data_IF_141847999151
#
_entry.id   IF_141847999151
#
_cell.length_a   1.000
_cell.length_b   1.000
_cell.length_c   1.000
_cell.angle_alpha   90.00
_cell.angle_beta   90.00
_cell.angle_gamma   90.00
#
_symmetry.space_group_name_H-M   'P 1'
#
loop_
_entity.id
_entity.type
_entity.pdbx_description
1 polymer ?
#
# COMPACT_ATOMS: atom_id res chain seq x y z
N UNK A 1 -23.82 23.88 -41.76
CA UNK A 1 -23.88 21.86 -41.83
C UNK A 1 -23.24 22.01 -40.39
N UNK A 2 -24.14 20.98 -39.09
CA UNK A 2 -23.40 21.28 -38.05
C UNK A 2 -22.41 19.98 -38.02
N UNK A 3 -21.24 20.05 -37.70
CA UNK A 3 -20.38 19.57 -38.00
C UNK A 3 -20.25 17.93 -36.64
N UNK A 4 -20.25 17.11 -37.43
CA UNK A 4 -20.03 15.68 -36.47
C UNK A 4 -19.55 15.65 -35.38
N UNK A 5 -19.43 14.87 -34.42
CA UNK A 5 -19.05 14.87 -33.11
C UNK A 5 -17.84 14.05 -33.52
N UNK A 6 -16.75 14.62 -32.51
CA UNK A 6 -15.23 14.14 -33.06
C UNK A 6 -15.55 12.36 -32.38
N UNK A 7 -14.49 11.55 -32.58
CA UNK A 7 -14.51 10.14 -31.74
C UNK A 7 -14.38 10.37 -30.45
N UNK A 8 -13.59 10.92 -29.99
CA UNK A 8 -13.10 11.41 -28.74
C UNK A 8 -13.75 11.98 -28.11
N UNK A 9 -15.01 12.16 -28.43
CA UNK A 9 -16.08 12.88 -27.65
C UNK A 9 -16.97 12.32 -27.28
N UNK A 10 -17.68 11.25 -28.46
CA UNK A 10 -18.47 10.25 -28.25
C UNK A 10 -17.82 9.66 -27.57
N UNK A 11 -16.55 9.06 -27.16
CA UNK A 11 -16.01 8.24 -25.97
C UNK A 11 -16.38 8.50 -24.85
N UNK A 12 -15.76 10.11 -24.64
CA UNK A 12 -16.17 10.80 -23.66
C UNK A 12 -17.83 10.52 -23.06
N UNK A 13 -18.90 10.81 -23.58
CA UNK A 13 -19.74 10.93 -23.26
C UNK A 13 -20.28 9.63 -23.35
N UNK A 14 -20.01 8.28 -23.42
CA UNK A 14 -20.30 6.74 -22.99
C UNK A 14 -19.62 6.68 -22.34
N UNK A 15 -18.56 7.12 -21.58
CA UNK A 15 -18.15 6.88 -19.78
C UNK A 15 -18.85 7.73 -18.98
N UNK A 16 -19.12 8.91 -19.43
CA UNK A 16 -20.14 9.86 -18.69
C UNK A 16 -21.45 8.99 -18.08
N UNK A 17 -22.00 8.64 -19.31
CA UNK A 17 -23.26 7.40 -19.15
C UNK A 17 -23.42 6.41 -18.64
N UNK A 18 -22.61 5.82 -18.25
CA UNK A 18 -21.76 4.76 -17.95
C UNK A 18 -22.06 4.96 -16.35
N UNK A 19 -21.02 5.90 -15.74
CA UNK A 19 -20.75 6.32 -14.41
C UNK A 19 -22.32 7.03 -13.75
N UNK A 20 -22.68 7.75 -14.52
CA UNK A 20 -24.14 8.41 -14.20
C UNK A 20 -25.18 7.11 -14.11
N UNK A 21 -25.35 5.68 -15.20
CA UNK A 21 -25.96 4.61 -14.97
C UNK A 21 -25.65 3.75 -13.66
N UNK A 22 -24.42 3.87 -13.21
CA UNK A 22 -23.94 3.23 -12.29
C UNK A 22 -24.04 4.31 -10.74
N UNK A 23 -24.03 5.32 -10.67
CA UNK A 23 -24.47 6.37 -9.72
C UNK A 23 -26.05 6.14 -8.97
N UNK A 24 -26.65 5.93 -10.56
CA UNK A 24 -28.44 5.70 -10.12
C UNK A 24 -28.11 4.06 -10.03
N UNK A 25 -27.74 3.37 -9.85
CA UNK A 25 -27.57 1.60 -9.20
C UNK A 25 -28.49 0.94 -10.15
N UNK A 26 -28.14 1.56 -11.45
CA UNK A 26 -28.63 0.44 -12.82
C UNK A 26 -27.68 -0.22 -13.02
N UNK A 27 -26.46 -0.22 -13.11
CA UNK A 27 -25.54 -1.04 -13.14
C UNK A 27 -24.70 -1.62 -11.59
N UNK A 28 -24.12 -2.74 -12.45
CA UNK A 28 -23.04 -3.29 -11.06
C UNK A 28 -21.95 -2.18 -10.62
N UNK A 29 -21.50 -2.09 -9.56
CA UNK A 29 -20.49 -0.89 -8.83
C UNK A 29 -19.07 -1.11 -9.52
N UNK A 30 -18.50 -0.37 -9.32
CA UNK A 30 -17.44 -0.26 -10.20
C UNK A 30 -16.04 -0.91 -9.35
N UNK A 31 -16.42 -1.47 -8.44
CA UNK A 31 -15.03 -2.48 -7.53
C UNK A 31 -15.68 -3.70 -7.47
N UNK A 32 -17.37 -4.11 -7.83
CA UNK A 32 -17.78 -5.58 -7.73
C UNK A 32 -17.20 -6.23 -8.99
N UNK A 33 -17.32 -5.25 -10.37
CA UNK A 33 -17.65 -5.31 -11.18
C UNK A 33 -15.98 -5.87 -11.57
N UNK A 34 -14.94 -5.21 -10.88
CA UNK A 34 -13.54 -5.48 -11.02
C UNK A 34 -13.16 -6.64 -10.44
N UNK A 35 -13.40 -6.88 -9.28
CA UNK A 35 -13.29 -8.57 -8.24
C UNK A 35 -14.12 -9.50 -8.49
N UNK A 36 -15.42 -9.01 -9.71
CA UNK A 36 -15.64 -10.25 -10.07
C UNK A 36 -16.96 -10.87 -9.03
N UNK A 37 -17.63 -9.85 -8.11
CA UNK A 37 -18.64 -10.05 -7.44
C UNK A 37 -19.70 -10.15 -8.05
N UNK A 38 -21.12 -10.49 -6.77
CA UNK A 38 -21.99 -10.25 -6.98
C UNK A 38 -22.58 -8.97 -6.37
N UNK A 39 -23.27 -8.14 -7.17
CA UNK A 39 -23.63 -7.00 -7.02
C UNK A 39 -24.97 -6.49 -6.50
N UNK A 40 -25.98 -6.23 -5.52
CA UNK A 40 -27.17 -6.06 -5.38
C UNK A 40 -27.38 -4.78 -5.53
N UNK A 41 -26.25 -3.29 -6.52
CA UNK A 41 -26.65 -2.79 -7.30
C UNK A 41 -27.59 -0.95 -6.26
N UNK A 42 -27.81 -1.40 -4.80
CA UNK A 42 -27.66 -0.15 -4.14
C UNK A 42 -26.39 0.86 -3.93
N UNK A 43 -26.27 1.79 -3.64
CA UNK A 43 -25.39 2.76 -3.67
C UNK A 43 -25.24 3.27 -2.27
N UNK A 44 -24.29 2.78 -1.28
CA UNK A 44 -23.35 2.06 -1.42
C UNK A 44 -23.86 0.69 -1.72
N UNK A 45 -23.17 -0.08 -2.55
CA UNK A 45 -23.87 -2.18 -2.42
C UNK A 45 -23.18 -2.22 -1.01
N UNK A 46 -24.39 -3.60 -0.74
CA UNK A 46 -24.16 -4.27 0.72
C UNK A 46 -22.61 -5.67 0.56
N UNK A 47 -22.43 -5.40 -0.91
CA UNK A 47 -21.03 -5.69 -1.07
C UNK A 47 -19.91 -4.82 -0.34
N UNK A 48 -20.18 -3.98 -1.10
CA UNK A 48 -19.10 -2.69 -0.59
C UNK A 48 -19.04 -2.22 0.85
N UNK A 49 -20.60 -2.45 1.16
CA UNK A 49 -20.67 -2.13 3.12
C UNK A 49 -19.77 -3.33 4.01
N UNK A 50 -19.81 -4.44 4.19
CA UNK A 50 -19.16 -5.41 4.36
C UNK A 50 -17.62 -5.32 4.11
N UNK A 51 -17.27 -5.12 3.09
CA UNK A 51 -15.53 -4.82 2.53
C UNK A 51 -14.97 -3.80 3.19
N UNK A 52 -15.32 -3.01 3.60
CA UNK A 52 -15.24 -1.12 4.19
C UNK A 52 -14.86 -0.18 3.04
N UNK A 53 -15.22 -0.77 1.96
CA UNK A 53 -14.80 0.10 0.40
C UNK A 53 -16.51 0.91 0.01
N UNK A 54 -17.35 1.45 1.20
CA UNK A 54 -18.22 2.19 0.67
C UNK A 54 -17.92 3.89 0.24
N UNK A 55 -16.69 3.90 0.68
CA UNK A 55 -16.06 5.47 0.26
C UNK A 55 -16.19 5.63 -1.08
N UNK A 56 -15.77 4.50 -2.11
CA UNK A 56 -15.58 4.50 -3.75
C UNK A 56 -16.41 3.90 -4.47
N UNK A 57 -17.71 3.65 -3.46
CA UNK A 57 -18.66 2.84 -4.20
C UNK A 57 -19.72 4.29 -4.49
N UNK A 58 -20.04 4.25 -5.74
CA UNK A 58 -20.55 3.19 -7.09
C UNK A 58 -19.52 2.81 -7.79
N UNK A 59 -18.55 4.43 -8.42
CA UNK A 59 -17.99 5.01 -9.32
C UNK A 59 -16.54 4.50 -9.51
N UNK A 60 -16.11 4.52 -8.11
CA UNK A 60 -14.60 4.25 -7.75
C UNK A 60 -14.34 2.71 -7.40
N UNK A 61 -13.05 2.42 -7.76
CA UNK A 61 -12.65 0.94 -7.50
C UNK A 61 -11.26 1.26 -7.08
N UNK A 62 -10.86 0.47 -6.08
CA UNK A 62 -9.16 0.59 -5.46
C UNK A 62 -8.19 -0.12 -6.78
N UNK A 63 -7.03 0.40 -7.10
CA UNK A 63 -5.82 -0.09 -7.63
C UNK A 63 -5.61 -1.13 -6.43
N UNK A 64 -5.02 -1.78 -7.49
CA UNK A 64 -4.11 -3.06 -7.02
C UNK A 64 -2.71 -2.32 -7.17
N UNK A 65 -1.89 -2.36 -5.97
CA UNK A 65 -0.77 -2.23 -6.16
C UNK A 65 -0.47 -4.21 -6.24
N UNK A 66 0.87 -4.21 -6.84
CA UNK A 66 1.16 -5.60 -6.91
C UNK A 66 0.95 -6.54 -5.90
N UNK A 67 0.55 -7.61 -5.38
CA UNK A 67 -0.32 -7.76 -4.43
C UNK A 67 -1.27 -8.16 -4.83
N UNK A 68 -1.59 -8.75 -2.72
CA UNK A 68 -3.06 -8.69 -2.11
C UNK A 68 -3.54 -7.35 -1.79
N UNK A 69 -2.33 -6.61 -1.70
CA UNK A 69 -2.54 -4.92 -0.95
C UNK A 69 -3.18 -3.88 -1.76
N UNK A 70 -4.54 -3.84 -1.24
CA UNK A 70 -5.98 -2.74 -1.67
C UNK A 70 -5.23 -1.04 -1.36
N UNK A 71 -5.09 -0.57 -2.27
CA UNK A 71 -4.31 0.64 -2.26
C UNK A 71 -5.42 1.43 -1.86
N UNK A 72 -6.27 2.66 -0.94
CA UNK A 72 -7.26 3.43 -1.48
C UNK A 72 -6.30 4.84 -1.72
N UNK A 73 -6.85 5.28 -3.04
CA UNK A 73 -6.05 6.24 -3.88
C UNK A 73 -6.86 7.83 -2.92
N UNK A 74 -5.86 7.72 -1.73
CA UNK A 74 -5.39 8.94 -1.62
C UNK A 74 -4.48 8.50 -0.22
N UNK A 75 -3.62 8.04 0.14
CA UNK A 75 -3.25 7.52 0.97
C UNK A 75 -1.65 8.47 0.85
N UNK A 76 -1.45 9.45 -0.33
CA UNK A 76 -0.34 10.20 -0.60
C UNK A 76 -0.88 11.89 0.42
N UNK A 77 -1.70 11.91 0.29
CA UNK A 77 -1.79 12.97 1.80
C UNK A 77 -1.87 12.52 3.51
N UNK A 78 -1.95 11.33 3.29
CA UNK A 78 -1.88 10.63 4.59
C UNK A 78 -0.30 10.12 4.97
N UNK A 79 0.42 10.10 3.88
CA UNK A 79 1.55 9.66 4.06
C UNK A 79 2.54 11.43 4.48
N UNK A 80 2.45 12.26 3.85
CA UNK A 80 2.44 13.89 3.54
C UNK A 80 2.02 14.19 5.36
N UNK A 81 1.20 14.01 5.41
CA UNK A 81 0.59 14.25 7.33
C UNK A 81 1.75 13.47 8.41
N UNK A 82 1.62 11.83 8.02
CA UNK A 82 2.40 11.33 8.58
C UNK A 82 3.96 11.51 8.62
N UNK A 83 4.41 12.14 7.76
CA UNK A 83 5.98 12.66 7.38
C UNK A 83 5.94 14.47 8.06
N UNK A 84 5.08 14.60 7.95
CA UNK A 84 4.89 16.16 8.74
C UNK A 84 5.16 15.94 10.14
N UNK A 85 4.09 14.84 10.73
CA UNK A 85 4.10 14.71 12.56
C UNK A 85 5.39 14.35 12.69
N UNK A 86 6.29 13.51 11.91
CA UNK A 86 7.20 12.18 12.03
C UNK A 86 8.11 13.49 12.55
N UNK A 87 8.43 14.57 11.34
CA UNK A 87 9.45 15.61 11.53
C UNK A 87 9.10 16.66 12.93
N UNK A 88 8.06 16.74 12.91
CA UNK A 88 7.39 18.01 14.34
C UNK A 88 7.74 17.15 15.53
N UNK A 89 7.55 15.86 15.58
CA UNK A 89 8.16 14.93 16.69
C UNK A 89 9.68 14.50 16.93
N UNK A 90 10.21 14.46 15.98
CA UNK A 90 11.88 14.72 16.02
C UNK A 90 12.36 15.99 16.88
N UNK A 91 11.89 17.32 16.01
CA UNK A 91 11.96 18.79 16.41
C UNK A 91 12.17 18.67 17.76
N UNK A 92 10.78 17.82 18.21
CA UNK A 92 10.38 17.94 19.91
C UNK A 92 11.31 16.89 20.64
N UNK A 93 11.54 15.87 20.09
CA UNK A 93 12.76 15.49 20.93
C UNK A 93 14.07 15.71 20.87
N UNK A 94 14.42 17.14 19.88
CA UNK A 94 15.80 17.58 19.93
C UNK A 94 15.74 18.45 21.29
N UNK A 95 14.71 19.49 20.86
CA UNK A 95 14.71 20.39 22.08
C UNK A 95 14.78 19.85 23.53
N UNK A 96 13.51 18.66 23.79
CA UNK A 96 14.02 18.04 24.75
C UNK A 96 15.22 17.55 25.21
N UNK A 97 16.33 16.56 24.14
CA UNK A 97 17.38 16.38 24.73
C UNK A 97 18.49 17.55 25.45
N UNK A 98 18.10 18.78 24.33
CA UNK A 98 18.78 20.06 25.01
C UNK A 98 18.43 20.36 26.18
N UNK A 99 16.88 20.40 26.73
CA UNK A 99 16.07 21.19 27.91
C UNK A 99 17.09 20.39 28.98
N UNK A 100 17.01 18.96 28.97
CA UNK A 100 17.27 17.98 30.02
C UNK A 100 18.42 17.32 29.75
N UNK A 101 19.78 18.38 30.45
CA UNK A 101 21.18 17.85 30.44
C UNK A 101 21.37 17.03 31.59
N UNK A 102 21.35 15.93 31.93
CA UNK A 102 22.23 14.88 33.11
C UNK A 102 21.30 13.97 33.41
N UNK A 103 20.03 13.35 33.19
CA UNK A 103 19.03 12.01 33.17
C UNK A 103 17.78 12.15 31.53
N UNK A 104 18.25 11.02 31.36
CA UNK A 104 18.04 10.13 30.23
C UNK A 104 16.07 10.78 30.18
N UNK A 105 15.56 11.71 29.50
CA UNK A 105 14.53 11.71 29.76
C UNK A 105 13.49 10.48 29.55
N UNK A 106 12.37 10.21 30.17
CA UNK A 106 11.30 8.76 29.94
C UNK A 106 10.73 8.91 28.28
N UNK A 107 10.56 9.95 27.73
CA UNK A 107 10.24 10.42 26.49
C UNK A 107 11.03 10.20 25.39
N UNK A 108 12.53 10.36 25.90
CA UNK A 108 13.79 10.07 25.20
C UNK A 108 14.63 8.50 24.98
N UNK A 109 13.69 7.87 25.28
CA UNK A 109 14.15 6.08 25.41
C UNK A 109 14.01 5.39 23.96
N UNK A 110 15.52 4.52 23.84
CA UNK A 110 15.69 4.18 22.39
C UNK A 110 13.99 3.68 21.91
N UNK A 111 13.43 2.63 22.58
CA UNK A 111 12.19 2.21 22.00
C UNK A 111 10.98 2.83 21.27
N UNK A 112 11.18 4.30 22.10
CA UNK A 112 10.40 5.17 21.52
C UNK A 112 10.63 5.91 20.30
N UNK A 113 11.85 5.97 20.53
CA UNK A 113 12.42 6.76 19.05
C UNK A 113 12.48 5.99 17.85
N UNK A 114 12.11 4.84 17.85
CA UNK A 114 12.44 3.73 16.61
C UNK A 114 10.48 3.76 15.40
N UNK A 115 9.42 4.17 16.60
CA UNK A 115 8.35 4.55 16.19
C UNK A 115 8.10 5.39 14.90
N UNK A 116 9.14 6.16 14.73
CA UNK A 116 8.59 7.20 13.65
C UNK A 116 9.08 6.94 12.12
N UNK A 117 9.59 6.03 11.82
CA UNK A 117 9.79 5.24 10.40
C UNK A 117 8.43 5.30 9.88
N UNK A 118 7.83 5.76 8.88
CA UNK A 118 6.60 5.40 7.83
C UNK A 118 7.16 4.03 7.76
N UNK A 119 8.05 3.66 7.40
CA UNK A 119 8.73 2.56 6.48
C UNK A 119 8.51 0.89 7.97
N UNK A 120 8.69 1.20 9.32
CA UNK A 120 8.36 0.07 9.62
C UNK A 120 6.83 -0.71 10.17
N UNK A 121 5.81 0.52 9.50
CA UNK A 121 4.27 0.57 9.32
C UNK A 121 4.02 -0.43 8.11
N UNK A 122 5.15 -0.45 7.00
CA UNK A 122 4.96 -2.08 6.29
C UNK A 122 5.74 -2.85 6.56
N UNK A 123 7.01 -2.51 6.93
CA UNK A 123 7.46 -4.53 7.58
C UNK A 123 6.41 -4.95 8.81
N UNK A 124 5.83 -4.22 9.62
CA UNK A 124 5.01 -4.65 10.82
C UNK A 124 3.93 -5.75 10.51
N UNK A 125 3.59 -5.84 8.96
CA UNK A 125 2.34 -6.54 8.18
C UNK A 125 3.02 -7.66 7.75
N UNK A 126 4.72 -7.75 7.66
CA UNK A 126 5.19 -8.77 6.85
C UNK A 126 6.07 -9.72 8.29
N UNK A 127 5.86 -8.87 9.54
CA UNK A 127 6.27 -9.52 10.27
C UNK A 127 5.77 -10.31 10.81
N UNK A 128 4.11 -10.50 11.25
CA UNK A 128 3.26 -10.91 12.11
C UNK A 128 3.03 -12.55 11.26
N UNK A 129 3.64 -12.74 9.78
CA UNK A 129 3.21 -14.36 9.40
C UNK A 129 5.04 -14.83 9.43
N UNK A 130 5.90 -14.19 10.16
CA UNK A 130 6.96 -14.95 10.51
C UNK A 130 6.78 -15.65 12.17
N UNK A 131 6.12 -14.76 12.91
CA UNK A 131 6.53 -15.38 14.35
C UNK A 131 5.83 -16.20 14.98
N UNK A 132 5.22 -17.25 13.68
CA UNK A 132 4.48 -18.52 14.35
C UNK A 132 5.46 -19.51 13.70
N UNK A 133 6.28 -19.28 12.92
CA UNK A 133 7.18 -20.85 12.34
C UNK A 133 8.02 -20.67 12.64
N UNK A 134 9.06 -20.68 13.78
CA UNK A 134 10.04 -20.76 14.17
C UNK A 134 10.67 -21.80 14.45
N UNK A 135 10.98 -22.78 14.00
CA UNK A 135 11.71 -23.70 13.88
C UNK A 135 11.95 -24.94 13.13
N UNK A 136 11.47 -24.73 12.14
CA UNK A 136 11.75 -25.90 11.18
C UNK A 136 12.59 -25.50 9.37
N UNK A 137 12.51 -23.94 9.02
CA UNK A 137 12.98 -23.57 8.09
C UNK A 137 14.75 -22.94 7.95
N UNK A 138 15.19 -23.01 8.94
CA UNK A 138 16.91 -22.55 8.09
C UNK A 138 17.26 -23.98 7.55
N UNK A 139 17.54 -25.08 7.93
CA UNK A 139 17.95 -26.25 7.16
C UNK A 139 17.07 -26.33 6.06
N UNK A 140 16.02 -25.83 5.47
CA UNK A 140 15.53 -26.02 4.29
C UNK A 140 16.21 -24.34 3.00
N UNK A 141 16.16 -23.25 3.68
CA UNK A 141 17.12 -22.28 2.97
C UNK A 141 18.37 -23.18 2.87
N UNK A 142 19.26 -23.06 3.21
CA UNK A 142 20.62 -23.59 2.45
C UNK A 142 20.38 -24.55 1.63
N UNK A 143 19.94 -25.81 1.42
CA UNK A 143 19.00 -26.88 0.64
C UNK A 143 18.94 -25.93 -0.93
N UNK A 144 17.73 -24.92 -0.82
CA UNK A 144 17.44 -23.90 -1.95
C UNK A 144 18.84 -23.44 -2.70
N UNK A 145 19.49 -22.49 -2.25
CA UNK A 145 20.65 -21.53 -2.21
C UNK A 145 21.84 -22.56 -3.12
N UNK A 146 21.90 -23.83 -2.64
CA UNK A 146 22.48 -24.55 -3.48
C UNK A 146 22.34 -25.10 -4.84
N UNK A 147 21.04 -24.68 -5.26
CA UNK A 147 20.59 -25.17 -6.86
C UNK A 147 21.07 -24.97 -7.58
N UNK A 148 21.65 -23.36 -7.22
CA UNK A 148 21.98 -22.58 -8.46
C UNK A 148 23.57 -21.92 -8.57
N UNK A 149 24.59 -22.55 -7.99
CA UNK A 149 26.04 -22.20 -7.87
C UNK A 149 25.84 -20.79 -7.22
N UNK A 150 27.06 -20.13 -7.12
CA UNK A 150 27.50 -19.15 -5.89
C UNK A 150 27.97 -18.00 -7.16
N UNK A 151 27.37 -16.69 -7.24
CA UNK A 151 27.86 -15.40 -8.17
C UNK A 151 28.34 -14.63 -6.87
N UNK A 152 29.76 -14.43 -7.28
CA UNK A 152 30.56 -13.06 -6.60
C UNK A 152 30.53 -12.24 -7.23
N UNK A 153 30.28 -10.81 -6.42
CA UNK A 153 30.18 -9.62 -7.81
C UNK A 153 31.39 -8.93 -6.57
N UNK A 154 32.39 -8.66 -7.37
CA UNK A 154 33.61 -7.86 -6.67
C UNK A 154 33.33 -6.23 -7.31
N UNK A 155 33.73 -5.13 -6.08
CA UNK A 155 33.94 -4.03 -5.80
C UNK A 155 33.94 -3.21 -7.32
N UNK A 156 34.59 -3.47 -7.88
CA UNK A 156 34.80 -3.30 -9.47
C UNK A 156 33.87 -3.54 -10.55
N UNK A 157 33.12 -4.06 -9.97
CA UNK A 157 31.97 -4.56 -11.12
C UNK A 157 32.07 -6.15 -11.78
N UNK A 158 33.20 -6.26 -11.69
CA UNK A 158 33.14 -7.94 -11.54
C UNK A 158 32.51 -8.88 -11.57
N UNK A 159 31.85 -9.56 -12.19
CA UNK A 159 31.25 -10.50 -11.34
C UNK A 159 31.59 -12.30 -12.06
N UNK A 160 31.88 -12.96 -10.84
CA UNK A 160 32.62 -14.50 -11.07
C UNK A 160 31.61 -15.48 -11.17
N UNK A 161 30.65 -16.42 -11.64
CA UNK A 161 29.80 -17.53 -11.34
C UNK A 161 30.56 -18.53 -11.66
N UNK A 162 30.22 -18.68 -10.29
CA UNK A 162 30.68 -20.56 -9.53
C UNK A 162 30.27 -21.09 -9.63
N UNK A 163 29.79 -22.09 -10.95
CA UNK A 163 27.97 -23.21 -11.38
C UNK A 163 29.35 -24.30 -10.70
N UNK A 164 29.09 -25.63 -10.65
CA UNK A 164 29.04 -26.82 -10.05
C UNK A 164 28.76 -27.69 -11.49
#
# INVERSE_FOLDING_TARGET
MPQAPRKADAQAQRAQDKESKRARGALSCAECRRLKLKCDKTVPCSSCKRRGCSAICPNGSLITGQGTRFVLADTEKLHHKIAQMSDRIRQLEDALAILSPGESHPLLQSDLLKIKSSIELHSAANEESREQGEGEDEEREEQYIDAFGTLAIRDDGAATFYGR
#
